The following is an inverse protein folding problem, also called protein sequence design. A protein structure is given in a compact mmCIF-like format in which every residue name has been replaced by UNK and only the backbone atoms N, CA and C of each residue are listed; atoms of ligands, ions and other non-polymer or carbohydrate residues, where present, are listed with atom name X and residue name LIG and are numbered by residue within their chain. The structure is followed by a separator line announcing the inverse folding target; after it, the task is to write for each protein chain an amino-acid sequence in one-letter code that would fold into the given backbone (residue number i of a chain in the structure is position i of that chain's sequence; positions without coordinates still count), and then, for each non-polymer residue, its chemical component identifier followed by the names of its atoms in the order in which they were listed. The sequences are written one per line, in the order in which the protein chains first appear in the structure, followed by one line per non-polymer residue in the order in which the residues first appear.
data_IF_935306058902
#
_entry.id   IF_935306058902
#
_cell.length_a   1.000
_cell.length_b   1.000
_cell.length_c   1.000
_cell.angle_alpha   90.00
_cell.angle_beta   90.00
_cell.angle_gamma   90.00
#
_symmetry.space_group_name_H-M   'P 1'
#
loop_
_entity.id
_entity.type
_entity.pdbx_description
1 polymer ?
#
# COMPACT_ATOMS: atom_id res chain seq x y z
N UNK A 1 -8.17 16.89 5.06
CA UNK A 1 -7.71 15.35 5.34
C UNK A 1 -6.39 15.21 4.47
N UNK A 2 -5.18 15.32 5.12
CA UNK A 2 -3.96 14.88 4.08
C UNK A 2 -4.15 13.44 3.47
N UNK A 3 -3.98 13.08 2.52
CA UNK A 3 -4.12 12.21 1.77
C UNK A 3 -2.68 11.36 1.76
N UNK A 4 -2.76 9.92 1.83
CA UNK A 4 -1.53 9.69 1.95
C UNK A 4 -1.51 8.38 0.50
N UNK A 5 -0.30 8.55 0.22
CA UNK A 5 0.15 7.95 -1.25
C UNK A 5 1.44 6.92 -1.11
N UNK A 6 1.70 5.89 -1.52
CA UNK A 6 2.42 5.29 -1.93
C UNK A 6 2.39 4.16 -3.25
N UNK A 7 3.98 4.38 -3.71
CA UNK A 7 4.22 4.05 -4.79
C UNK A 7 4.26 2.29 -5.08
N UNK A 8 4.07 1.53 -5.43
CA UNK A 8 4.07 -0.35 -5.78
C UNK A 8 5.32 -0.58 -6.49
N UNK A 9 6.36 -1.10 -5.48
CA UNK A 9 7.21 -1.37 -6.05
C UNK A 9 7.62 -2.13 -7.15
N UNK A 10 6.59 -3.06 -7.28
CA UNK A 10 6.52 -4.57 -8.81
C UNK A 10 6.40 -3.49 -10.11
N UNK A 11 5.47 -2.69 -9.70
CA UNK A 11 4.62 -1.81 -11.16
C UNK A 11 4.56 -0.56 -11.28
N UNK A 12 5.09 0.09 -9.94
CA UNK A 12 5.62 1.64 -9.91
C UNK A 12 4.25 2.27 -10.01
N UNK A 13 3.25 2.10 -9.56
CA UNK A 13 1.37 2.50 -9.97
C UNK A 13 1.75 3.23 -8.84
N UNK A 14 1.52 4.56 -8.22
CA UNK A 14 0.52 5.22 -7.29
C UNK A 14 -0.32 4.52 -6.50
N UNK A 15 -0.42 4.39 -5.67
CA UNK A 15 -1.74 4.09 -4.99
C UNK A 15 -2.02 5.00 -3.69
N UNK A 16 -3.21 5.60 -3.85
CA UNK A 16 -3.50 6.79 -3.00
C UNK A 16 -4.85 6.14 -2.32
N UNK A 17 -5.37 7.13 -0.89
CA UNK A 17 -6.11 6.92 -0.33
C UNK A 17 -6.01 7.80 1.51
N UNK A 18 -7.02 8.11 1.72
CA UNK A 18 -7.38 9.17 2.85
C UNK A 18 -6.67 8.76 3.89
N UNK A 19 -5.90 7.80 4.53
CA UNK A 19 -5.17 7.61 5.66
C UNK A 19 -4.43 5.85 5.66
N UNK A 20 -3.96 5.61 6.09
CA UNK A 20 -2.79 4.54 5.98
C UNK A 20 -3.41 3.07 6.11
N UNK A 21 -4.76 3.13 6.20
CA UNK A 21 -5.65 1.95 7.07
C UNK A 21 -6.38 1.71 5.37
N UNK A 22 -6.56 2.49 4.69
CA UNK A 22 -7.26 2.80 3.66
C UNK A 22 -6.03 2.04 2.92
N UNK A 23 -4.94 2.86 2.61
CA UNK A 23 -3.72 3.04 1.76
C UNK A 23 -3.43 1.62 1.74
N UNK A 24 -3.08 0.78 2.81
CA UNK A 24 -2.86 -0.92 3.58
C UNK A 24 -4.02 -1.86 2.42
N UNK A 25 -4.92 -1.57 2.91
CA UNK A 25 -6.10 -2.44 2.18
C UNK A 25 -6.07 -2.04 0.54
N UNK A 26 -6.31 -1.17 0.18
CA UNK A 26 -5.68 -0.27 -1.36
C UNK A 26 -4.15 -1.62 -1.81
N UNK A 27 -3.25 -1.15 -1.35
CA UNK A 27 -2.30 -1.85 -1.72
C UNK A 27 -2.27 -3.33 -1.50
N UNK A 28 -2.78 -4.28 -0.55
CA UNK A 28 -3.40 -5.55 -0.32
C UNK A 28 -4.05 -6.03 -1.64
N UNK A 29 -5.14 -5.16 -1.61
CA UNK A 29 -6.22 -5.57 -3.01
C UNK A 29 -5.20 -5.60 -4.14
N UNK A 30 -4.55 -4.51 -4.57
CA UNK A 30 -3.90 -4.12 -5.63
C UNK A 30 -2.89 -5.61 -5.54
N UNK A 31 -1.94 -5.65 -5.03
CA UNK A 31 -1.02 -7.00 -4.91
C UNK A 31 -1.83 -8.32 -4.96
N UNK A 32 -2.38 -8.75 -4.62
CA UNK A 32 -3.61 -9.35 -4.85
C UNK A 32 -4.13 -9.61 -6.19
N UNK A 33 -4.84 -8.64 -7.22
CA UNK A 33 -5.24 -8.53 -8.05
C UNK A 33 -4.40 -8.53 -9.26
N UNK A 34 -3.58 -7.71 -9.32
CA UNK A 34 -2.18 -7.11 -10.40
C UNK A 34 -0.98 -8.24 -10.16
N UNK A 35 -0.99 -8.71 -8.87
CA UNK A 35 0.36 -9.48 -9.16
C UNK A 35 0.04 -10.68 -8.55
N UNK A 36 -1.12 -10.98 -8.43
CA UNK A 36 -1.59 -12.51 -7.47
C UNK A 36 -0.93 -12.74 -6.19
N UNK A 37 -0.56 -11.65 -5.79
CA UNK A 37 0.34 -11.59 -4.34
C UNK A 37 -0.30 -11.57 -3.32
N UNK A 38 -0.60 -12.65 -2.59
CA UNK A 38 -1.39 -12.95 -1.34
C UNK A 38 -0.37 -12.08 -0.35
N UNK A 39 -0.81 -11.09 0.64
CA UNK A 39 -0.53 -10.50 1.61
C UNK A 39 -1.13 -10.06 2.62
N UNK A 40 -0.64 -10.62 4.11
CA UNK A 40 -1.60 -10.23 5.33
C UNK A 40 -2.09 -8.92 5.46
N UNK A 41 -2.58 -8.45 6.27
CA UNK A 41 -3.56 -7.00 6.71
C UNK A 41 -1.70 -6.42 7.11
N UNK A 42 -1.42 -7.15 8.26
CA UNK A 42 -0.55 -6.52 8.70
C UNK A 42 0.83 -6.33 8.31
N UNK A 43 1.01 -7.10 7.03
CA UNK A 43 2.24 -7.05 5.87
C UNK A 43 2.22 -5.92 5.68
N UNK A 44 0.70 -5.90 4.56
CA UNK A 44 0.38 -4.39 3.64
C UNK A 44 0.27 -3.22 4.45
N UNK A 45 0.05 -3.27 5.91
CA UNK A 45 0.33 -2.28 6.86
C UNK A 45 1.95 -1.76 7.22
N UNK A 46 2.91 -2.73 7.55
CA UNK A 46 3.95 -2.74 7.97
C UNK A 46 4.88 -1.85 6.44
N UNK A 47 4.61 -2.59 5.03
CA UNK A 47 4.97 -2.14 4.17
C UNK A 47 4.43 -0.89 3.74
N UNK A 48 3.30 -0.51 4.12
CA UNK A 48 2.95 1.03 3.26
C UNK A 48 3.63 1.95 4.66
N UNK A 49 3.68 1.74 6.19
CA UNK A 49 4.54 2.14 6.83
C UNK A 49 5.81 3.00 6.90
N UNK A 50 6.94 1.50 6.11
CA UNK A 50 7.88 1.51 6.20
C UNK A 50 8.06 2.41 5.01
N UNK A 51 7.62 2.40 3.62
CA UNK A 51 7.27 3.16 2.53
C UNK A 51 7.30 4.45 2.33
N UNK A 52 6.69 5.39 3.75
CA UNK A 52 6.23 6.33 4.08
C UNK A 52 7.21 7.10 5.13
N UNK A 53 7.43 5.90 5.95
CA UNK A 53 8.64 6.35 6.79
C UNK A 53 9.78 6.31 7.06
N UNK A 54 10.17 5.93 5.61
CA UNK A 54 11.90 6.21 4.56
C UNK A 54 11.99 7.59 5.06
N UNK A 55 12.55 8.11 5.65
CA UNK A 55 13.59 9.38 6.21
C UNK A 55 14.81 9.53 7.25
#
# INVERSE_FOLDING_TARGET
MAEVSIKCPQCGMELKAPNEDELAKNFKAHTHEVHDMEMSEEEAKQKVKMMRGGM
#
